data_IF_654869075981
#
_entry.id   IF_654869075981
#
_cell.length_a   1.000
_cell.length_b   1.000
_cell.length_c   1.000
_cell.angle_alpha   90.00
_cell.angle_beta   90.00
_cell.angle_gamma   90.00
#
_symmetry.space_group_name_H-M   'P 1'
#
loop_
_entity.id
_entity.type
_entity.pdbx_description
1 polymer ?
#
# COMPACT_ATOMS: atom_id res chain seq x y z
N UNK A 1 41.62 11.90 -4.14
CA UNK A 1 41.22 11.75 -4.00
C UNK A 1 40.75 11.30 -4.01
N UNK A 2 40.82 11.44 -3.82
CA UNK A 2 39.50 11.34 -4.05
C UNK A 2 38.80 10.20 -4.30
N UNK A 3 39.11 11.01 -4.06
CA UNK A 3 38.59 10.59 -4.42
C UNK A 3 37.96 10.04 -4.05
N UNK A 4 37.76 10.90 -4.10
CA UNK A 4 37.57 10.17 -4.38
C UNK A 4 36.52 10.18 -4.37
N UNK A 5 36.89 10.32 -4.32
CA UNK A 5 35.97 10.66 -4.45
C UNK A 5 35.79 9.78 -4.74
N UNK A 6 35.88 9.81 -5.04
CA UNK A 6 35.30 10.09 -5.02
C UNK A 6 34.79 9.37 -5.18
N UNK A 7 35.17 9.55 -5.66
CA UNK A 7 34.30 8.71 -5.65
C UNK A 7 33.97 8.33 -5.49
N UNK A 8 33.88 8.21 -5.78
CA UNK A 8 33.39 8.21 -5.96
C UNK A 8 32.06 7.75 -5.90
N UNK A 9 32.65 7.11 -6.06
CA UNK A 9 31.42 7.57 -5.99
C UNK A 9 30.05 7.58 -7.14
N UNK A 10 30.44 8.11 -8.13
CA UNK A 10 29.69 6.85 -9.38
C UNK A 10 28.76 5.87 -9.06
N UNK A 11 29.22 4.60 -9.00
CA UNK A 11 28.73 3.73 -8.98
C UNK A 11 27.64 3.68 -8.15
N UNK A 12 28.19 4.42 -6.57
CA UNK A 12 27.14 4.42 -5.35
C UNK A 12 25.79 5.14 -6.29
N UNK A 13 26.06 6.23 -6.96
CA UNK A 13 24.79 6.89 -7.18
C UNK A 13 23.84 5.89 -8.25
N UNK A 14 24.65 5.26 -8.76
CA UNK A 14 24.05 4.29 -9.64
C UNK A 14 23.06 3.56 -9.58
N UNK A 15 23.42 2.79 -8.06
CA UNK A 15 22.65 1.90 -7.44
C UNK A 15 21.58 2.62 -6.84
N UNK A 16 21.92 3.69 -6.43
CA UNK A 16 20.62 4.78 -5.83
C UNK A 16 19.89 4.30 -6.82
N UNK A 17 20.14 5.05 -7.86
CA UNK A 17 19.07 5.18 -9.38
C UNK A 17 18.33 3.89 -9.24
N UNK A 18 19.00 2.75 -9.15
CA UNK A 18 18.04 1.69 -9.54
C UNK A 18 17.18 1.28 -8.84
N UNK A 19 17.46 1.37 -7.19
CA UNK A 19 16.30 0.95 -6.74
C UNK A 19 15.86 2.04 -6.02
N UNK A 20 16.03 3.40 -6.14
CA UNK A 20 14.89 4.60 -5.36
C UNK A 20 14.40 5.51 -6.59
N UNK A 21 13.13 5.80 -6.40
CA UNK A 21 12.35 6.45 -6.94
C UNK A 21 12.23 7.93 -6.23
N UNK A 22 12.07 9.20 -7.35
CA UNK A 22 11.73 10.20 -6.97
C UNK A 22 10.60 10.68 -6.28
N UNK A 23 10.57 11.67 -5.42
CA UNK A 23 8.88 11.68 -5.11
C UNK A 23 8.01 11.68 -6.64
N UNK A 24 8.25 13.04 -7.43
CA UNK A 24 7.66 13.04 -8.65
C UNK A 24 7.54 11.82 -9.09
N UNK A 25 8.64 10.77 -9.21
CA UNK A 25 8.30 9.63 -10.29
C UNK A 25 7.34 8.61 -9.34
N UNK A 26 6.97 8.79 -7.98
CA UNK A 26 6.22 8.37 -7.22
C UNK A 26 4.87 8.77 -7.67
N UNK A 27 4.84 9.71 -7.26
CA UNK A 27 3.42 10.76 -7.43
C UNK A 27 3.02 10.15 -9.11
N UNK A 28 3.27 9.92 -9.96
CA UNK A 28 3.36 10.05 -11.15
C UNK A 28 2.91 8.36 -11.26
N UNK A 29 3.53 7.26 -10.39
CA UNK A 29 3.17 5.77 -10.40
C UNK A 29 1.68 6.15 -9.57
N UNK A 30 1.84 6.47 -8.50
CA UNK A 30 0.35 6.45 -7.67
C UNK A 30 -0.31 6.90 -9.17
N UNK A 31 -0.38 7.54 -9.94
CA UNK A 31 -1.65 8.01 -10.49
C UNK A 31 -2.10 7.52 -11.73
N UNK A 32 -0.83 6.57 -12.27
CA UNK A 32 -1.13 5.33 -12.97
C UNK A 32 -1.95 4.08 -12.60
N UNK A 33 -1.45 3.99 -10.93
CA UNK A 33 -2.11 2.94 -10.39
C UNK A 33 -3.66 3.32 -10.33
N UNK A 34 -4.15 4.31 -9.93
CA UNK A 34 -5.34 5.13 -9.60
C UNK A 34 -5.97 5.07 -11.01
N UNK A 35 -5.68 5.42 -12.36
CA UNK A 35 -6.01 5.65 -13.52
C UNK A 35 -6.22 3.98 -13.59
N UNK A 36 -5.38 2.84 -13.90
CA UNK A 36 -5.23 1.53 -13.79
C UNK A 36 -6.70 1.19 -13.17
N UNK A 37 -6.94 1.48 -11.99
CA UNK A 37 -7.95 0.77 -11.15
C UNK A 37 -9.40 1.63 -11.40
N UNK A 38 -9.36 2.19 -11.79
CA UNK A 38 -10.76 3.25 -12.27
C UNK A 38 -11.04 2.48 -13.73
N UNK A 39 -9.88 2.16 -14.55
CA UNK A 39 -10.28 1.71 -15.88
C UNK A 39 -10.93 0.20 -15.45
N UNK A 40 -10.50 -0.59 -14.64
CA UNK A 40 -10.76 -1.94 -14.10
C UNK A 40 -11.78 -1.82 -13.13
N UNK A 41 -12.30 -0.41 -12.73
CA UNK A 41 -13.74 -0.80 -12.01
C UNK A 41 -13.49 -0.76 -11.07
N UNK A 42 -12.38 -0.72 -10.18
CA UNK A 42 -12.05 -1.32 -8.75
C UNK A 42 -12.41 -0.36 -7.66
N UNK A 43 -13.17 -0.51 -6.45
CA UNK A 43 -13.33 0.02 -5.45
C UNK A 43 -12.18 1.79 -5.18
N UNK A 44 -12.17 2.99 -5.09
CA UNK A 44 -11.61 4.26 -4.98
C UNK A 44 -11.23 4.03 -3.68
N UNK A 45 -10.05 4.26 -3.43
CA UNK A 45 -9.53 4.73 -1.97
C UNK A 45 -10.26 6.07 -1.47
N UNK A 46 -9.81 5.75 -0.36
CA UNK A 46 -10.67 7.10 0.79
C UNK A 46 -9.68 7.90 0.84
N UNK A 47 -8.22 7.45 0.83
CA UNK A 47 -6.85 8.44 1.47
C UNK A 47 -5.84 7.56 0.32
N UNK A 48 -4.93 8.34 -0.11
CA UNK A 48 -3.70 7.81 -0.38
C UNK A 48 -2.19 9.31 0.06
N UNK A 49 -1.00 8.04 0.23
CA UNK A 49 -0.04 8.57 0.85
C UNK A 49 1.01 8.15 0.29
N UNK A 50 2.42 8.89 0.33
CA UNK A 50 3.53 8.59 -0.62
C UNK A 50 4.64 8.89 0.56
N UNK A 51 5.27 7.36 0.93
CA UNK A 51 6.22 7.64 1.77
C UNK A 51 7.68 8.10 0.84
N UNK A 52 8.21 8.87 0.58
CA UNK A 52 9.13 8.41 -0.18
C UNK A 52 10.80 8.17 0.66
N UNK A 53 10.97 8.22 1.95
CA UNK A 53 11.43 7.57 2.97
C UNK A 53 11.52 5.99 2.73
N UNK A 54 10.32 6.10 2.30
CA UNK A 54 10.11 4.34 2.53
C UNK A 54 9.74 3.41 1.07
N UNK A 55 10.11 4.73 0.29
CA UNK A 55 9.60 4.18 -1.10
C UNK A 55 8.38 3.21 -1.16
N UNK A 56 7.25 3.75 -0.69
CA UNK A 56 6.00 3.13 -0.74
C UNK A 56 4.78 4.17 -1.03
N UNK A 57 3.75 3.48 -1.15
CA UNK A 57 2.61 4.49 -1.90
C UNK A 57 1.73 3.55 -0.84
N UNK A 58 0.58 4.16 -0.37
CA UNK A 58 -0.21 3.91 0.86
C UNK A 58 -1.36 4.40 0.70
N UNK A 59 -2.56 2.91 0.36
CA UNK A 59 -4.02 3.71 0.15
C UNK A 59 -4.90 2.72 1.09
N UNK A 60 -6.09 3.62 1.94
CA UNK A 60 -6.71 3.16 2.48
C UNK A 60 -8.05 3.34 1.89
N UNK A 61 -8.81 2.18 2.48
CA UNK A 61 -10.27 2.09 2.37
C UNK A 61 -11.13 2.03 3.32
N UNK A 62 -10.80 2.38 4.43
CA UNK A 62 -12.16 3.13 5.55
C UNK A 62 -12.52 1.94 6.46
N UNK A 63 -13.32 1.36 7.21
CA UNK A 63 -13.53 1.13 8.42
C UNK A 63 -14.67 -0.01 8.08
N UNK A 64 -15.44 -0.76 7.06
CA UNK A 64 -16.84 -1.46 7.14
C UNK A 64 -16.39 -2.79 6.41
N UNK A 65 -17.33 -3.49 6.07
CA UNK A 65 -17.24 -4.76 5.27
C UNK A 65 -17.00 -4.33 3.68
N UNK A 66 -17.41 -3.34 2.90
CA UNK A 66 -16.92 -2.73 1.84
C UNK A 66 -15.75 -2.62 1.77
N UNK A 67 -14.90 -2.19 2.80
CA UNK A 67 -13.49 -1.75 2.67
C UNK A 67 -12.64 -3.26 2.66
N UNK A 68 -13.46 -4.38 2.82
CA UNK A 68 -12.73 -5.76 3.09
C UNK A 68 -13.03 -6.49 1.66
N UNK A 69 -14.37 -6.18 1.19
CA UNK A 69 -14.41 -6.29 -0.38
C UNK A 69 -13.52 -5.45 -1.10
N UNK A 70 -13.10 -4.28 -1.33
CA UNK A 70 -12.61 -3.63 -1.77
C UNK A 70 -10.83 -4.06 -1.93
N UNK A 71 -10.57 -4.36 -0.62
CA UNK A 71 -9.27 -5.01 -0.77
C UNK A 71 -8.94 -6.26 -1.32
N UNK A 72 -9.87 -6.78 -1.01
CA UNK A 72 -10.25 -8.46 -2.07
C UNK A 72 -10.18 -8.17 -3.67
N UNK A 73 -11.04 -6.76 -3.94
CA UNK A 73 -10.78 -7.15 -5.12
C UNK A 73 -9.31 -6.37 -5.81
N UNK A 74 -8.83 -5.48 -4.95
CA UNK A 74 -7.93 -5.17 -5.84
C UNK A 74 -5.95 -6.05 -6.12
N UNK A 75 -6.46 -6.54 -4.66
CA UNK A 75 -5.61 -7.81 -4.45
C UNK A 75 -5.67 -8.82 -5.69
N UNK A 76 -6.94 -9.31 -5.99
CA UNK A 76 -7.25 -10.16 -7.21
C UNK A 76 -6.97 -9.31 -8.44
N UNK A 77 -6.80 -8.48 -9.07
CA UNK A 77 -6.24 -7.08 -9.72
C UNK A 77 -4.61 -7.14 -10.31
N UNK A 78 -4.36 -6.66 -8.99
CA UNK A 78 -2.77 -6.39 -8.92
C UNK A 78 -1.56 -7.30 -8.22
N UNK A 79 -2.72 -8.52 -8.05
CA UNK A 79 -1.99 -9.97 -6.78
C UNK A 79 -0.97 -9.48 -6.12
N UNK A 80 -1.44 -9.63 -4.80
CA UNK A 80 -1.60 -9.79 -3.72
C UNK A 80 -2.12 -10.74 -2.76
N UNK A 81 -2.09 -10.53 -1.12
CA UNK A 81 -2.11 -11.53 -0.15
C UNK A 81 -3.15 -10.72 0.35
N UNK A 82 -4.56 -10.64 0.93
CA UNK A 82 -5.12 -10.27 1.90
C UNK A 82 -4.84 -10.86 3.33
N UNK A 83 -3.86 -9.99 3.59
CA UNK A 83 -3.54 -10.56 5.56
C UNK A 83 -4.53 -9.55 6.84
N UNK A 84 -5.05 -10.41 7.91
CA UNK A 84 -5.86 -9.69 8.96
C UNK A 84 -5.04 -10.27 10.28
N UNK A 85 -4.81 -8.54 11.03
CA UNK A 85 -4.05 -8.67 11.81
C UNK A 85 -5.52 -8.37 13.14
N UNK A 86 -5.60 -9.05 14.33
CA UNK A 86 -6.50 -8.88 14.99
C UNK A 86 -5.76 -7.06 16.20
N UNK A 87 -6.79 -6.23 16.02
CA UNK A 87 -6.80 -4.95 16.62
C UNK A 87 -7.94 -4.66 17.15
N UNK A 88 -7.88 -3.86 18.29
CA UNK A 88 -9.16 -3.07 19.17
C UNK A 88 -8.74 -1.35 18.73
N UNK A 89 -9.66 -1.25 18.65
CA UNK A 89 -9.76 0.26 18.53
C UNK A 89 -9.65 1.29 19.10
N UNK A 90 -9.72 2.75 19.58
CA UNK A 90 -9.58 2.92 21.24
C UNK A 90 -11.18 3.27 21.60
N UNK A 91 -11.87 2.82 21.84
CA UNK A 91 -12.92 2.62 21.99
C UNK A 91 -13.30 1.44 23.02
N UNK A 92 -11.78 0.38 22.65
CA UNK A 92 -11.71 -1.07 22.97
C UNK A 92 -13.08 -1.95 22.15
N UNK A 93 -13.68 -1.29 21.24
CA UNK A 93 -14.33 -2.24 19.85
C UNK A 93 -13.05 -3.63 19.38
N UNK A 94 -13.69 -4.68 19.55
CA UNK A 94 -12.59 -5.49 18.25
C UNK A 94 -12.71 -5.59 16.65
N UNK A 95 -11.60 -5.33 16.18
CA UNK A 95 -11.69 -4.96 14.58
C UNK A 95 -10.31 -6.02 13.94
N UNK A 96 -10.33 -5.68 12.95
CA UNK A 96 -9.25 -6.83 12.19
C UNK A 96 -8.56 -5.88 11.30
N UNK A 97 -7.43 -5.52 11.28
CA UNK A 97 -6.46 -4.75 10.19
C UNK A 97 -6.32 -5.74 9.20
N UNK A 98 -6.60 -5.26 8.17
CA UNK A 98 -6.37 -5.94 6.99
C UNK A 98 -5.34 -5.06 5.94
N UNK A 99 -4.63 -5.76 5.46
CA UNK A 99 -3.32 -4.96 4.51
C UNK A 99 -3.74 -6.29 3.46
N UNK A 100 -2.79 -5.68 2.05
CA UNK A 100 -2.54 -5.88 1.09
C UNK A 100 -1.26 -5.45 0.72
N UNK A 101 -0.27 -6.02 0.70
CA UNK A 101 0.56 -5.71 -0.66
C UNK A 101 0.88 -6.15 -2.01
N UNK A 102 1.70 -5.53 -2.72
CA UNK A 102 2.04 -5.67 -3.95
C UNK A 102 3.06 -4.59 -4.73
N UNK A 103 3.85 -4.89 -6.00
CA UNK A 103 4.53 -3.84 -6.44
C UNK A 103 3.50 -3.56 -7.09
N UNK A 104 3.80 -2.28 -7.59
CA UNK A 104 3.45 -1.67 -8.93
C UNK A 104 4.28 -0.32 -9.41
N UNK A 105 5.08 -0.50 -10.45
CA UNK A 105 5.94 0.14 -11.48
C UNK A 105 7.24 0.38 -10.40
N UNK A 106 7.86 -1.15 -9.84
CA UNK A 106 8.89 -0.76 -9.12
C UNK A 106 8.43 -0.59 -7.52
N UNK A 107 7.58 0.20 -7.27
CA UNK A 107 7.10 0.87 -6.00
C UNK A 107 6.21 -0.35 -5.06
N UNK A 108 6.61 -0.19 -3.62
CA UNK A 108 6.31 -1.37 -2.75
C UNK A 108 4.44 -0.09 -2.71
N UNK A 109 3.34 -1.32 -3.00
CA UNK A 109 1.96 -0.59 -2.78
C UNK A 109 0.94 -1.25 -1.51
N UNK A 110 0.95 -0.68 -0.64
CA UNK A 110 0.04 -1.30 0.41
C UNK A 110 -1.35 -0.62 0.85
N UNK A 111 -2.09 -1.49 1.11
CA UNK A 111 -3.78 -0.91 0.84
C UNK A 111 -3.57 -2.00 2.54
N UNK A 112 -4.97 -1.11 2.90
CA UNK A 112 -5.28 -1.43 4.07
C UNK A 112 -6.41 -0.94 4.70
N UNK A 113 -7.06 -1.77 5.29
CA UNK A 113 -8.89 -1.16 5.72
C UNK A 113 -8.69 -1.56 7.53
N UNK A 114 -9.56 -1.41 7.95
CA UNK A 114 -10.11 -1.55 9.52
C UNK A 114 -11.72 -2.62 9.54
N UNK A 115 -12.06 -3.63 9.46
CA UNK A 115 -13.13 -3.95 9.43
C UNK A 115 -13.72 -4.43 10.99
N UNK A 116 -14.97 -4.31 11.69
CA UNK A 116 -15.40 -4.55 12.57
C UNK A 116 -14.95 -6.72 12.58
N UNK A 117 -14.65 -7.11 13.94
CA UNK A 117 -14.52 -8.44 14.01
C UNK A 117 -15.14 -9.32 14.87
N UNK A 118 -16.64 -8.65 14.53
CA UNK A 118 -17.89 -9.09 15.31
C UNK A 118 -17.96 -10.27 14.95
N UNK A 119 -18.47 -10.44 13.38
CA UNK A 119 -18.64 -11.32 12.56
C UNK A 119 -18.20 -12.83 13.23
N UNK A 120 -17.46 -12.40 14.35
CA UNK A 120 -16.96 -13.71 14.64
C UNK A 120 -17.81 -13.94 15.40
N UNK A 121 -18.47 -13.60 15.14
CA UNK A 121 -18.68 -14.33 15.52
C UNK A 121 -19.72 -14.53 16.04
N UNK A 122 -19.61 -14.05 15.82
CA UNK A 122 -20.14 -14.13 16.03
C UNK A 122 -20.63 -14.93 16.56
N UNK A 123 -20.82 -15.29 15.83
CA UNK A 123 -21.52 -15.58 15.25
C UNK A 123 -21.39 -16.20 16.04
N UNK A 124 -21.35 -16.26 16.55
CA UNK A 124 -21.91 -17.25 16.95
C UNK A 124 -22.62 -17.14 17.70
N UNK A 125 -23.04 -16.77 17.57
CA UNK A 125 -23.30 -16.86 18.01
C UNK A 125 -23.68 -17.02 18.01
#
# INVERSE_FOLDING_TARGET
MTDTTTVTVPEFVTMIDHSEHTLPAMAQIATDLLVQAEYQQLPAPHYLSISHGGQSISLGFGRDLDACHALARWAEQFGGTVTGTPHQSEDGQPQVYCQVGFLYGGVRVELSAFIPACQEGNADD
#
